data_IF_880739308677
#
_entry.id   IF_880739308677
#
_cell.length_a   1.000
_cell.length_b   1.000
_cell.length_c   1.000
_cell.angle_alpha   90.00
_cell.angle_beta   90.00
_cell.angle_gamma   90.00
#
_symmetry.space_group_name_H-M   'P 1'
#
loop_
_entity.id
_entity.type
_entity.pdbx_description
1 polymer ?
#
# COMPACT_ATOMS: atom_id res chain seq x y z
N UNK A 1 -6.63 25.44 3.10
CA UNK A 1 -5.83 25.84 1.96
C UNK A 1 -6.57 24.17 1.35
N UNK A 2 -6.16 24.23 -0.41
CA UNK A 2 -6.28 23.39 -1.13
C UNK A 2 -4.75 22.71 -1.10
N UNK A 3 -4.87 21.42 -0.72
CA UNK A 3 -3.76 20.60 -0.89
C UNK A 3 -3.60 19.29 -2.12
N UNK A 4 -2.46 19.25 -2.58
CA UNK A 4 -1.94 18.40 -3.77
C UNK A 4 -2.15 16.89 -3.12
N UNK A 5 -3.24 15.83 -3.99
CA UNK A 5 -3.81 14.47 -4.07
C UNK A 5 -2.66 13.96 -4.03
N UNK A 6 -1.56 14.33 -4.17
CA UNK A 6 0.04 12.89 -4.71
C UNK A 6 0.65 13.82 -3.56
N UNK A 7 1.63 14.67 -3.04
CA UNK A 7 2.29 15.02 -2.07
C UNK A 7 1.74 15.47 -0.67
N UNK A 8 -0.01 16.08 -0.26
CA UNK A 8 -0.28 16.75 0.52
C UNK A 8 0.05 18.04 0.90
N UNK A 9 1.09 18.23 0.07
CA UNK A 9 1.35 20.10 0.32
C UNK A 9 0.91 21.25 -0.63
N UNK A 10 0.69 22.16 0.28
CA UNK A 10 -0.05 23.35 -0.33
C UNK A 10 0.20 23.59 -1.37
N UNK A 11 -1.07 23.49 -2.60
CA UNK A 11 -0.81 23.73 -3.62
C UNK A 11 -0.66 25.67 -4.44
N UNK A 12 -0.18 25.59 -5.26
CA UNK A 12 0.24 27.41 -5.92
C UNK A 12 -0.70 27.55 -6.59
N UNK A 13 -1.06 28.98 -6.64
CA UNK A 13 -1.87 29.64 -7.84
C UNK A 13 -2.05 28.85 -8.80
N UNK A 14 -3.33 28.47 -9.00
CA UNK A 14 -4.03 28.10 -10.20
C UNK A 14 -3.73 26.80 -10.55
N UNK A 15 -3.12 25.91 -9.86
CA UNK A 15 -2.99 24.49 -9.94
C UNK A 15 -4.58 24.10 -9.48
N UNK A 16 -4.61 22.72 -9.41
CA UNK A 16 -5.91 22.18 -9.04
C UNK A 16 -5.70 20.57 -8.55
N UNK A 17 -5.87 20.23 -7.61
CA UNK A 17 -5.70 18.57 -7.47
C UNK A 17 -4.11 18.45 -7.06
N UNK A 18 -3.15 18.90 -7.87
CA UNK A 18 -2.53 18.12 -8.39
C UNK A 18 -0.83 19.29 -8.37
N UNK A 19 0.12 19.60 -8.14
CA UNK A 19 1.13 20.26 -8.77
C UNK A 19 1.83 19.53 -10.11
N UNK A 20 2.03 20.47 -10.83
CA UNK A 20 2.65 19.58 -12.33
C UNK A 20 3.63 18.35 -12.39
N UNK A 21 4.53 18.54 -11.44
CA UNK A 21 5.74 17.83 -10.93
C UNK A 21 4.95 16.12 -10.42
N UNK A 22 4.50 16.44 -9.69
CA UNK A 22 3.28 15.24 -9.01
C UNK A 22 2.84 14.61 -10.19
N UNK A 23 2.17 15.43 -10.68
CA UNK A 23 1.15 14.61 -12.25
C UNK A 23 1.97 14.00 -12.87
N UNK A 24 3.16 14.77 -13.14
CA UNK A 24 4.38 14.33 -14.23
C UNK A 24 4.93 12.98 -13.33
N UNK A 25 5.46 12.57 -12.68
CA UNK A 25 5.59 11.58 -11.66
C UNK A 25 4.80 10.18 -12.12
N UNK A 26 3.90 11.06 -11.65
CA UNK A 26 2.56 9.79 -11.49
C UNK A 26 2.03 9.06 -12.86
N UNK A 27 1.39 9.97 -13.66
CA UNK A 27 0.76 10.28 -14.69
C UNK A 27 2.09 10.21 -16.21
N UNK A 28 3.06 11.09 -16.07
CA UNK A 28 3.87 11.03 -17.04
C UNK A 28 3.52 12.19 -17.81
N UNK A 29 2.61 12.95 -17.68
CA UNK A 29 1.83 14.15 -18.37
C UNK A 29 1.90 15.22 -16.99
N UNK A 30 2.18 16.32 -17.44
CA UNK A 30 1.92 17.72 -16.32
C UNK A 30 0.22 17.74 -16.35
N UNK A 31 -0.39 17.71 -17.27
CA UNK A 31 -2.04 17.03 -16.76
C UNK A 31 -2.42 15.74 -16.26
N UNK A 32 -3.36 16.14 -15.52
CA UNK A 32 -4.04 15.05 -14.56
C UNK A 32 -4.57 14.57 -15.70
N UNK A 33 -4.81 13.14 -15.76
CA UNK A 33 -5.88 12.40 -16.98
C UNK A 33 -7.40 12.44 -15.81
N UNK A 34 -8.39 12.77 -17.18
CA UNK A 34 -9.71 12.96 -16.28
C UNK A 34 -10.26 11.60 -16.23
N UNK A 35 -10.87 11.41 -14.87
CA UNK A 35 -11.50 10.02 -14.55
C UNK A 35 -13.16 10.44 -14.72
N UNK A 36 -13.74 10.28 -15.59
CA UNK A 36 -15.21 10.57 -16.48
C UNK A 36 -16.14 9.79 -15.55
N UNK A 37 -15.75 9.08 -14.77
CA UNK A 37 -16.57 8.19 -13.73
C UNK A 37 -17.06 8.61 -12.54
N UNK A 38 -18.22 8.52 -12.50
CA UNK A 38 -18.63 8.28 -10.73
C UNK A 38 -19.12 7.47 -10.00
N UNK A 39 -19.40 7.40 -8.63
CA UNK A 39 -19.45 5.79 -7.70
C UNK A 39 -20.21 4.94 -8.70
N UNK A 40 -21.56 5.01 -8.87
CA UNK A 40 -22.78 4.70 -9.29
C UNK A 40 -21.87 3.79 -11.09
N UNK A 41 -20.95 4.14 -11.49
CA UNK A 41 -20.83 3.84 -13.19
C UNK A 41 -19.57 3.26 -12.35
N UNK A 42 -19.08 3.34 -11.73
CA UNK A 42 -17.93 2.30 -10.61
C UNK A 42 -18.54 0.98 -11.01
N UNK A 43 -19.55 1.15 -9.80
CA UNK A 43 -19.89 -0.23 -9.31
C UNK A 43 -21.04 -0.88 -10.55
N UNK A 44 -21.76 -0.19 -11.34
CA UNK A 44 -22.24 -0.71 -12.25
C UNK A 44 -20.65 -1.49 -13.45
N UNK A 45 -19.59 -1.00 -13.92
CA UNK A 45 -18.95 -1.16 -14.51
C UNK A 45 -17.99 -2.60 -13.72
N UNK A 46 -18.14 -3.08 -11.93
CA UNK A 46 -17.61 -3.62 -11.61
C UNK A 46 -18.23 -5.09 -11.78
N UNK A 47 -19.89 -4.87 -11.36
CA UNK A 47 -20.92 -6.09 -11.51
C UNK A 47 -20.52 -6.44 -12.87
N UNK A 48 -20.64 -5.71 -14.26
CA UNK A 48 -20.15 -5.91 -15.31
C UNK A 48 -18.95 -6.84 -15.35
N UNK A 49 -17.60 -6.67 -14.75
CA UNK A 49 -16.42 -7.27 -15.09
C UNK A 49 -16.29 -8.41 -14.03
N UNK A 50 -17.15 -8.21 -12.65
CA UNK A 50 -16.75 -9.26 -11.58
C UNK A 50 -17.85 -10.17 -11.55
N UNK A 51 -19.19 -10.27 -12.93
CA UNK A 51 -20.03 -10.85 -13.00
C UNK A 51 -19.82 -12.56 -13.88
N UNK A 52 -18.87 -12.70 -13.32
CA UNK A 52 -18.12 -13.36 -13.93
C UNK A 52 -17.54 -14.40 -12.69
N UNK A 53 -17.30 -13.85 -11.76
CA UNK A 53 -16.73 -14.38 -10.13
C UNK A 53 -17.25 -13.78 -9.16
N UNK A 54 -18.30 -14.82 -8.82
CA UNK A 54 -18.49 -14.69 -7.44
C UNK A 54 -18.45 -13.09 -6.64
N UNK A 55 -19.04 -12.22 -6.57
CA UNK A 55 -18.71 -11.02 -5.73
C UNK A 55 -18.76 -11.42 -4.27
N UNK A 56 -17.98 -12.04 -3.07
CA UNK A 56 -17.70 -11.34 -1.72
C UNK A 56 -18.23 -10.34 -1.75
N UNK A 57 -18.95 -9.90 -1.11
CA UNK A 57 -19.95 -8.45 -0.84
C UNK A 57 -18.90 -7.72 0.40
N UNK A 58 -18.16 -7.16 -0.16
CA UNK A 58 -17.29 -6.59 1.03
C UNK A 58 -16.09 -6.40 0.70
N UNK A 59 -15.49 -6.99 0.00
CA UNK A 59 -13.90 -6.53 -0.70
C UNK A 59 -13.99 -5.40 -1.58
N UNK A 60 -13.05 -4.20 -1.63
CA UNK A 60 -12.61 -3.33 -1.96
C UNK A 60 -12.42 -4.15 -3.47
N UNK A 61 -13.10 -3.00 -4.18
CA UNK A 61 -13.18 -3.18 -6.01
C UNK A 61 -11.64 -2.90 -6.08
N UNK A 62 -10.71 -3.49 -7.55
CA UNK A 62 -9.56 -3.48 -7.57
C UNK A 62 -9.38 -3.64 -9.01
N UNK A 63 -9.50 -1.91 -9.51
CA UNK A 63 -9.81 -2.05 -10.92
C UNK A 63 -8.48 -1.65 -12.12
N UNK A 64 -8.16 -2.56 -13.07
CA UNK A 64 -6.93 -1.83 -14.05
C UNK A 64 -7.35 -0.81 -14.69
N UNK A 65 -6.52 0.47 -14.99
CA UNK A 65 -7.11 1.83 -15.53
C UNK A 65 -5.82 1.65 -16.75
N UNK A 66 -6.05 2.65 -17.60
CA UNK A 66 -4.78 2.94 -18.53
C UNK A 66 -5.10 3.92 -18.83
N UNK A 67 -3.93 5.08 -19.44
CA UNK A 67 -4.62 6.91 -20.17
C UNK A 67 -4.34 6.25 -21.57
N UNK A 68 -5.74 6.87 -22.00
CA UNK A 68 -6.13 7.16 -22.86
C UNK A 68 -6.13 8.48 -23.89
N UNK A 69 -5.41 8.70 -24.89
CA UNK A 69 -6.15 10.07 -25.67
C UNK A 69 -6.71 10.59 -26.26
N UNK A 70 -7.14 11.16 -26.55
CA UNK A 70 -8.19 11.57 -27.80
C UNK A 70 -7.72 11.63 -29.08
N UNK A 71 -9.11 11.24 -30.17
CA UNK A 71 -8.43 11.62 -31.58
C UNK A 71 -7.32 12.81 -32.00
N UNK A 72 -7.29 13.79 -31.09
CA UNK A 72 -6.92 15.51 -31.32
C UNK A 72 -5.45 14.65 -30.19
N UNK A 73 -5.17 14.18 -29.49
CA UNK A 73 -4.33 13.76 -29.03
C UNK A 73 -3.86 14.78 -27.47
N UNK A 74 -5.06 15.63 -27.50
CA UNK A 74 -5.05 17.02 -26.17
C UNK A 74 -5.44 16.37 -25.20
N UNK A 75 -6.22 15.83 -25.26
CA UNK A 75 -6.88 15.03 -23.71
C UNK A 75 -6.61 13.97 -23.45
N UNK A 76 -6.44 13.73 -22.22
CA UNK A 76 -6.16 12.25 -21.02
C UNK A 76 -6.84 11.68 -20.69
N UNK A 77 -7.42 11.05 -20.85
CA UNK A 77 -8.60 9.93 -20.43
C UNK A 77 -8.24 8.24 -19.45
N UNK A 78 -8.28 8.78 -17.96
CA UNK A 78 -8.08 7.09 -16.88
C UNK A 78 -9.87 6.25 -17.80
N UNK A 79 -8.98 5.51 -18.27
CA UNK A 79 -10.16 4.83 -19.12
C UNK A 79 -10.06 3.13 -18.19
N UNK A 80 -11.24 2.41 -17.25
CA UNK A 80 -10.96 1.13 -17.29
C UNK A 80 -10.64 0.45 -18.10
N UNK A 81 -9.73 -0.26 -18.13
CA UNK A 81 -9.10 -1.75 -18.94
C UNK A 81 -9.49 -2.83 -18.54
N UNK A 82 -9.32 -4.19 -19.54
CA UNK A 82 -9.14 -5.27 -18.64
C UNK A 82 -7.46 -5.96 -17.57
N UNK A 83 -7.52 -6.76 -17.53
CA UNK A 83 -5.81 -6.80 -16.49
C UNK A 83 -4.64 -6.12 -17.23
N UNK A 84 -4.50 -5.28 -18.66
CA UNK A 84 -3.44 -5.35 -18.86
C UNK A 84 -2.84 -3.81 -18.49
N UNK A 85 -3.84 -2.90 -17.92
CA UNK A 85 -3.76 -1.30 -17.36
C UNK A 85 -2.36 -1.28 -16.81
N UNK A 86 -2.03 -0.16 -16.98
CA UNK A 86 -0.81 0.04 -16.49
C UNK A 86 -1.17 1.13 -14.55
N UNK A 87 -2.53 1.43 -14.36
CA UNK A 87 -2.36 1.49 -13.36
C UNK A 87 -3.64 0.48 -12.24
N UNK A 88 -4.12 0.56 -10.98
CA UNK A 88 -4.63 0.10 -10.72
C UNK A 88 -5.47 1.18 -9.59
N UNK A 89 -7.04 1.22 -9.74
CA UNK A 89 -7.78 2.31 -9.23
C UNK A 89 -8.86 1.36 -8.14
N UNK A 90 -8.49 2.26 -7.10
CA UNK A 90 -9.52 1.40 -5.56
C UNK A 90 -10.56 2.52 -5.37
N UNK A 91 -11.54 2.76 -5.76
CA UNK A 91 -12.39 3.44 -5.08
C UNK A 91 -13.12 3.67 -3.86
N UNK A 92 -13.39 3.89 -2.78
CA UNK A 92 -14.23 4.56 -2.14
C UNK A 92 -15.21 3.37 -2.10
N UNK A 93 -15.62 2.55 -0.70
CA UNK A 93 -16.46 1.79 -0.67
C UNK A 93 -17.67 2.19 -0.03
N UNK A 94 -18.57 1.69 0.23
CA UNK A 94 -20.06 1.71 0.99
C UNK A 94 -19.52 1.41 2.54
N UNK A 95 -18.74 0.53 2.81
CA UNK A 95 -18.83 0.13 3.89
C UNK A 95 -18.05 0.45 4.83
N UNK A 96 -16.49 0.89 4.63
CA UNK A 96 -15.88 1.54 4.44
C UNK A 96 -15.24 3.27 4.23
N UNK A 97 -15.80 4.07 5.47
CA UNK A 97 -15.32 5.32 5.09
C UNK A 97 -13.98 5.77 5.25
N UNK A 98 -13.44 6.70 4.06
CA UNK A 98 -12.36 6.97 4.14
C UNK A 98 -11.14 6.14 3.65
N UNK A 99 -11.67 5.20 3.43
CA UNK A 99 -10.66 3.96 2.93
C UNK A 99 -9.44 4.29 2.14
N UNK A 100 -9.77 4.48 0.83
CA UNK A 100 -8.74 5.16 -0.43
C UNK A 100 -7.82 6.43 0.72
N UNK A 101 -8.40 6.98 1.22
CA UNK A 101 -7.60 8.16 1.89
C UNK A 101 -6.73 7.53 2.55
N UNK A 102 -6.96 6.52 3.36
CA UNK A 102 -6.14 6.33 5.28
C UNK A 102 -5.13 5.07 3.82
N UNK A 103 -5.43 4.68 2.82
CA UNK A 103 -4.40 3.72 2.25
C UNK A 103 -3.90 5.26 1.37
N UNK A 104 -3.78 5.73 1.17
CA UNK A 104 -2.77 6.92 0.72
C UNK A 104 -1.52 7.24 1.64
N UNK A 105 -2.61 7.69 3.02
CA UNK A 105 -1.97 7.68 4.26
C UNK A 105 -1.01 7.18 4.35
N UNK A 106 -1.56 5.88 4.84
CA UNK A 106 -0.85 4.65 4.88
C UNK A 106 0.83 4.50 4.13
N UNK A 107 0.27 4.58 2.99
CA UNK A 107 1.98 4.91 1.90
C UNK A 107 2.70 5.51 1.91
N UNK A 108 1.92 7.16 2.32
CA UNK A 108 2.83 8.43 2.58
C UNK A 108 3.47 8.20 4.07
N UNK A 109 3.01 7.45 4.97
CA UNK A 109 3.50 6.86 6.02
C UNK A 109 5.29 6.06 5.60
N UNK A 110 5.06 5.16 5.63
CA UNK A 110 5.77 4.15 4.69
C UNK A 110 6.71 5.12 3.86
N UNK A 111 6.71 5.70 2.87
CA UNK A 111 7.76 6.99 2.65
C UNK A 111 8.41 7.77 3.21
N UNK A 112 7.84 8.24 4.34
CA UNK A 112 9.02 9.11 5.28
C UNK A 112 9.25 8.13 6.15
N UNK A 113 9.33 6.75 6.24
CA UNK A 113 9.70 5.54 6.97
C UNK A 113 11.35 5.34 6.19
N UNK A 114 11.26 6.03 5.00
CA UNK A 114 11.61 5.27 3.84
C UNK A 114 11.74 3.82 3.48
N UNK A 115 11.11 3.31 3.69
CA UNK A 115 10.18 2.18 3.35
C UNK A 115 9.88 2.81 1.59
N UNK A 116 10.43 1.43 0.28
CA UNK A 116 10.62 2.09 -0.32
C UNK A 116 8.88 1.46 -1.05
N UNK A 117 8.18 2.73 -1.78
CA UNK A 117 6.78 2.29 -2.26
C UNK A 117 5.87 2.36 -3.29
N UNK A 118 5.19 1.24 -3.93
CA UNK A 118 5.00 2.03 -5.37
C UNK A 118 4.36 3.54 -5.41
N UNK A 119 4.30 4.13 -7.03
CA UNK A 119 3.81 5.16 -6.74
C UNK A 119 2.43 5.24 -6.55
N UNK A 120 1.83 6.67 -6.02
CA UNK A 120 0.55 6.38 -5.59
C UNK A 120 0.00 7.71 -5.57
N UNK A 121 -1.10 7.84 -5.44
CA UNK A 121 -1.73 9.16 -4.99
C UNK A 121 -3.68 8.85 -4.62
N UNK A 122 -3.80 10.12 -4.58
CA UNK A 122 -5.60 10.10 -4.65
C UNK A 122 -5.99 10.78 -6.16
N UNK A 123 -6.98 10.41 -6.63
CA UNK A 123 -7.49 11.27 -7.83
C UNK A 123 -9.39 11.05 -7.33
N UNK A 124 -9.58 12.11 -8.45
CA UNK A 124 -11.28 12.44 -7.76
C UNK A 124 -11.74 12.20 -9.18
N UNK A 125 -13.27 10.88 -9.26
CA UNK A 125 -14.04 10.98 -9.73
C UNK A 125 -14.96 12.39 -10.16
N UNK A 126 -15.61 11.71 -11.29
CA UNK A 126 -16.44 13.25 -11.79
C UNK A 126 -17.74 14.12 -10.88
N UNK A 127 -17.71 13.60 -9.50
CA UNK A 127 -18.53 14.01 -8.59
C UNK A 127 -17.53 14.31 -7.42
N UNK A 128 -16.49 14.48 -7.78
CA UNK A 128 -15.62 15.25 -6.87
C UNK A 128 -15.27 13.66 -5.58
N UNK A 129 -15.90 12.53 -5.67
CA UNK A 129 -15.20 11.74 -4.70
C UNK A 129 -13.64 11.66 -4.72
N UNK A 130 -13.25 10.97 -3.52
CA UNK A 130 -11.50 10.57 -3.62
C UNK A 130 -11.35 8.95 -3.81
N UNK A 131 -10.32 8.54 -4.48
CA UNK A 131 -10.48 7.26 -4.76
C UNK A 131 -8.89 7.36 -4.82
N UNK A 132 -8.31 5.77 -4.78
CA UNK A 132 -6.90 5.58 -4.40
C UNK A 132 -6.46 4.84 -6.06
N UNK A 133 -5.47 5.80 -6.75
CA UNK A 133 -4.74 5.34 -7.35
C UNK A 133 -3.07 4.83 -7.14
N UNK A 134 -2.92 3.64 -7.63
CA UNK A 134 -1.08 3.58 -8.19
C UNK A 134 -0.85 2.72 -9.72
N UNK A 135 0.84 3.06 -9.81
CA UNK A 135 1.15 2.52 -10.77
C UNK A 135 1.52 1.05 -10.50
N UNK A 136 1.24 0.70 -11.65
CA UNK A 136 1.58 -0.86 -11.46
C UNK A 136 3.27 -1.07 -11.64
N UNK A 137 4.13 -1.21 -10.85
CA UNK A 137 5.15 -1.96 -10.92
C UNK A 137 5.61 -2.93 -12.02
N UNK A 138 4.78 -3.98 -11.87
CA UNK A 138 5.20 -5.57 -12.77
C UNK A 138 4.83 -5.07 -14.52
N UNK A 139 4.69 -3.50 -14.73
CA UNK A 139 4.67 -3.22 -16.01
C UNK A 139 5.59 -2.29 -16.47
N UNK A 140 6.26 -2.52 -17.53
CA UNK A 140 7.19 -1.16 -18.42
C UNK A 140 6.36 -0.10 -19.22
N UNK A 141 6.79 0.74 -18.91
CA UNK A 141 6.65 1.82 -19.65
C UNK A 141 5.59 1.45 -20.73
N UNK A 142 6.42 0.52 -21.73
CA UNK A 142 5.05 0.06 -23.01
C UNK A 142 4.56 -0.92 -22.32
N UNK A 143 3.57 -0.96 -21.39
CA UNK A 143 2.57 -1.52 -20.94
C UNK A 143 3.34 -3.44 -20.86
N UNK A 144 4.44 -3.93 -21.32
CA UNK A 144 4.82 -5.10 -21.10
C UNK A 144 4.52 -5.49 -19.47
N UNK A 145 4.28 -6.90 -19.82
CA UNK A 145 4.37 -7.48 -17.98
C UNK A 145 5.41 -8.33 -17.52
N UNK A 146 6.13 -7.11 -16.60
CA UNK A 146 7.24 -8.08 -15.88
C UNK A 146 6.67 -9.10 -15.24
N UNK A 147 7.75 -10.32 -14.77
CA UNK A 147 8.03 -11.28 -14.10
C UNK A 147 7.26 -10.82 -12.50
N UNK A 148 6.51 -11.29 -11.90
CA UNK A 148 6.19 -10.88 -10.60
C UNK A 148 5.69 -12.16 -10.22
N UNK A 149 5.71 -12.61 -8.85
CA UNK A 149 4.80 -13.41 -7.67
C UNK A 149 5.11 -13.27 -6.43
N UNK A 150 3.54 -13.35 -5.88
CA UNK A 150 3.48 -13.41 -4.58
C UNK A 150 4.05 -14.39 -3.85
N UNK A 151 3.88 -13.62 -2.55
CA UNK A 151 4.32 -15.02 -1.67
C UNK A 151 3.52 -16.31 -1.29
N UNK A 152 2.31 -16.18 -1.50
CA UNK A 152 0.96 -17.06 -1.59
C UNK A 152 1.47 -18.26 -2.99
N UNK A 153 1.65 -17.64 -3.87
CA UNK A 153 2.06 -18.50 -5.20
C UNK A 153 3.81 -19.15 -4.83
N UNK A 154 4.62 -18.22 -4.37
CA UNK A 154 6.06 -18.83 -4.14
C UNK A 154 5.71 -19.88 -2.64
N UNK A 155 4.93 -19.54 -1.93
CA UNK A 155 4.30 -21.25 -0.75
C UNK A 155 4.17 -21.80 -1.83
N UNK A 156 3.26 -22.15 -2.87
CA UNK A 156 2.35 -23.22 -3.56
C UNK A 156 1.11 -22.83 -2.97
N UNK A 157 0.85 -21.74 -2.18
CA UNK A 157 -1.01 -21.73 -1.97
C UNK A 157 -1.64 -21.09 -3.09
N UNK A 158 -2.99 -21.60 -2.65
CA UNK A 158 -4.24 -21.16 -3.44
C UNK A 158 -4.29 -19.56 -2.72
N UNK A 159 -4.93 -18.59 -3.24
CA UNK A 159 -5.66 -17.68 -3.20
C UNK A 159 -6.61 -17.98 -1.64
N UNK A 160 -7.35 -18.43 -1.46
CA UNK A 160 -8.01 -18.87 -0.06
C UNK A 160 -7.56 -18.93 1.07
N UNK A 161 -5.81 -19.36 0.92
CA UNK A 161 -5.11 -19.79 2.00
C UNK A 161 -4.19 -18.83 2.05
N UNK A 162 -4.44 -17.53 1.65
CA UNK A 162 -3.72 -15.97 1.38
C UNK A 162 -3.22 -15.94 3.06
N UNK A 163 -4.04 -16.35 4.00
CA UNK A 163 -3.66 -15.75 5.72
C UNK A 163 -3.16 -17.11 6.29
N UNK A 164 -2.61 -18.46 5.69
CA UNK A 164 -1.98 -19.48 6.02
C UNK A 164 -0.71 -19.30 6.17
N UNK A 165 0.07 -18.53 7.20
CA UNK A 165 1.20 -18.54 6.93
C UNK A 165 1.78 -17.86 8.35
N UNK A 166 3.30 -18.03 7.99
CA UNK A 166 4.06 -17.11 8.89
C UNK A 166 5.20 -15.97 8.55
N UNK A 167 4.68 -14.56 8.98
CA UNK A 167 6.59 -13.62 8.72
C UNK A 167 7.55 -13.93 8.45
N UNK A 168 8.10 -15.24 8.93
CA UNK A 168 9.49 -16.32 9.11
C UNK A 168 9.13 -16.83 7.73
N UNK A 169 8.04 -17.26 7.41
CA UNK A 169 7.93 -17.93 6.61
C UNK A 169 8.29 -17.35 4.95
N UNK A 170 7.72 -15.80 4.69
CA UNK A 170 8.03 -14.89 4.14
C UNK A 170 9.21 -14.66 4.24
N UNK A 171 10.44 -14.59 5.00
CA UNK A 171 11.30 -14.31 5.53
C UNK A 171 12.53 -15.65 4.49
N UNK A 172 12.04 -16.64 5.25
CA UNK A 172 12.78 -17.93 4.36
C UNK A 172 12.43 -17.88 2.79
N UNK A 173 11.34 -17.64 2.46
CA UNK A 173 10.97 -17.24 0.74
C UNK A 173 12.07 -16.33 -0.20
N UNK A 174 12.18 -15.22 0.77
CA UNK A 174 12.77 -14.61 0.33
C UNK A 174 14.53 -14.63 0.13
N UNK A 175 15.09 -15.24 1.29
CA UNK A 175 16.34 -16.54 1.18
C UNK A 175 15.95 -17.08 0.11
N UNK A 176 15.16 -18.08 -0.25
CA UNK A 176 15.44 -19.08 -1.49
C UNK A 176 15.78 -18.09 -2.44
N UNK A 177 14.58 -16.92 -2.72
CA UNK A 177 14.68 -16.76 -4.24
C UNK A 177 14.91 -15.58 -4.88
N UNK A 178 15.16 -14.76 -3.94
CA UNK A 178 15.72 -13.03 -3.98
C UNK A 178 17.35 -13.33 -4.25
N UNK A 179 17.44 -12.17 -5.26
CA UNK A 179 18.93 -12.13 -5.79
C UNK A 179 19.63 -11.27 -5.22
N UNK A 180 19.33 -10.74 -3.81
CA UNK A 180 19.86 -10.18 -2.87
C UNK A 180 19.18 -10.18 -1.98
N UNK A 181 19.12 -11.06 -1.02
CA UNK A 181 18.05 -11.96 0.02
C UNK A 181 18.52 -11.19 1.23
N UNK A 182 19.74 -10.95 1.51
CA UNK A 182 19.99 -10.49 2.93
C UNK A 182 19.46 -8.84 2.86
N UNK A 183 19.75 -7.84 1.56
CA UNK A 183 19.16 -6.48 1.59
C UNK A 183 17.59 -6.40 1.58
N UNK A 184 17.00 -7.72 0.92
CA UNK A 184 15.63 -8.03 0.65
C UNK A 184 15.26 -8.52 2.28
N UNK A 185 15.75 -8.95 3.22
CA UNK A 185 15.45 -9.15 4.27
C UNK A 185 15.01 -7.99 5.35
N UNK A 186 16.29 -7.20 5.04
CA UNK A 186 16.46 -6.17 6.11
C UNK A 186 14.77 -5.48 5.63
N UNK A 187 14.89 -5.07 4.20
CA UNK A 187 13.68 -4.21 3.80
C UNK A 187 12.43 -4.67 3.94
N UNK A 188 11.81 -5.81 3.65
CA UNK A 188 11.17 -7.10 4.65
C UNK A 188 10.57 -6.92 5.64
N UNK A 189 11.75 -6.81 7.09
CA UNK A 189 11.06 -6.88 8.62
C UNK A 189 11.12 -5.61 8.43
N UNK A 190 11.75 -4.55 7.94
CA UNK A 190 11.00 -2.95 7.97
C UNK A 190 9.34 -2.98 8.05
N UNK A 191 9.36 -3.72 6.61
CA UNK A 191 7.50 -3.02 6.34
C UNK A 191 6.85 -4.05 6.82
N UNK A 192 7.39 -5.23 7.59
CA UNK A 192 6.32 -6.23 8.66
C UNK A 192 6.33 -5.04 9.66
N UNK A 193 7.41 -4.65 11.06
CA UNK A 193 7.34 -3.85 11.63
C UNK A 193 6.70 -2.07 11.54
N UNK A 194 6.93 -1.51 10.24
CA UNK A 194 6.06 -0.40 9.97
C UNK A 194 4.41 -0.91 9.98
N UNK A 195 4.05 -1.78 9.39
CA UNK A 195 2.79 -3.01 9.32
C UNK A 195 2.13 -2.60 10.48
N UNK A 196 2.83 -3.11 11.48
CA UNK A 196 2.23 -3.81 12.77
C UNK A 196 2.23 -1.77 13.25
N UNK A 197 2.53 -0.92 13.18
CA UNK A 197 2.44 0.48 13.83
C UNK A 197 1.74 1.21 13.39
N UNK A 198 1.65 0.90 12.22
CA UNK A 198 0.45 1.54 11.64
C UNK A 198 -0.89 0.90 11.86
N UNK A 199 -1.10 -0.36 12.46
CA UNK A 199 -2.40 -0.95 12.74
C UNK A 199 -2.81 -1.53 11.17
N UNK A 200 -1.70 -2.20 10.33
CA UNK A 200 -1.77 -2.99 9.19
C UNK A 200 -2.41 -4.20 9.76
N UNK A 201 -3.47 -4.66 9.98
CA UNK A 201 -3.71 -6.42 10.22
C UNK A 201 -4.18 -7.05 8.31
N UNK A 202 -4.11 -6.96 7.87
CA UNK A 202 -4.53 -7.40 6.54
C UNK A 202 -2.75 -7.68 5.86
N UNK A 203 -1.85 -7.25 5.99
CA UNK A 203 -0.79 -7.78 5.74
C UNK A 203 -0.59 -9.56 5.18
N UNK A 204 -0.87 -10.10 4.62
CA UNK A 204 -1.12 -10.93 4.10
C UNK A 204 -0.42 -11.53 2.96
N UNK A 205 -0.02 -13.42 2.97
CA UNK A 205 0.88 -13.63 1.83
C UNK A 205 1.09 -12.93 0.18
N UNK A 206 -0.08 -12.12 0.10
CA UNK A 206 -0.51 -11.67 -1.28
C UNK A 206 0.29 -10.50 -1.43
N UNK A 207 0.30 -9.59 0.09
CA UNK A 207 1.02 -8.22 -0.05
C UNK A 207 1.96 -7.99 -0.33
N UNK A 208 2.92 -9.44 -0.51
CA UNK A 208 4.33 -8.98 -0.40
C UNK A 208 4.86 -10.07 -1.70
N UNK A 209 5.73 -9.35 -2.14
CA UNK A 209 6.03 -9.94 -4.03
C UNK A 209 7.48 -9.83 -4.33
N UNK A 210 8.00 -10.57 -5.12
CA UNK A 210 9.51 -10.79 -5.47
C UNK A 210 8.85 -10.34 -7.09
N UNK A 211 10.03 -9.51 -8.17
CA UNK A 211 9.33 -9.30 -9.19
C UNK A 211 11.00 -8.80 -9.64
N UNK A 212 11.45 -9.45 -11.19
CA UNK A 212 12.19 -9.09 -12.19
C UNK A 212 11.76 -7.55 -12.84
N UNK A 213 12.59 -6.57 -12.27
CA UNK A 213 12.78 -5.00 -13.36
C UNK A 213 13.60 -5.28 -14.41
N UNK A 214 14.42 -6.10 -14.70
CA UNK A 214 15.50 -5.92 -15.51
C UNK A 214 15.50 -7.34 -16.39
N UNK A 215 14.71 -8.36 -16.26
CA UNK A 215 14.89 -9.77 -16.07
C UNK A 215 15.94 -10.34 -15.67
N UNK A 216 15.62 -11.86 -15.34
CA UNK A 216 16.57 -12.97 -14.83
C UNK A 216 16.67 -12.99 -13.29
N UNK A 217 16.91 -11.87 -12.16
CA UNK A 217 16.89 -11.33 -11.37
C UNK A 217 15.77 -10.78 -10.12
N UNK A 218 15.38 -11.41 -9.40
CA UNK A 218 14.11 -11.64 -8.67
C UNK A 218 14.64 -10.54 -7.41
N UNK A 219 13.95 -9.45 -7.15
CA UNK A 219 14.21 -8.61 -5.75
C UNK A 219 12.76 -8.71 -5.39
N UNK A 220 13.01 -8.26 -4.10
CA UNK A 220 11.54 -7.48 -3.18
C UNK A 220 11.06 -6.51 -4.00
N UNK A 221 9.72 -6.48 -3.90
CA UNK A 221 8.89 -5.17 -4.40
C UNK A 221 8.64 -4.27 -3.58
N UNK A 222 9.07 -2.90 -3.97
CA UNK A 222 8.17 -1.47 -3.15
C UNK A 222 7.21 -2.08 -2.71
N UNK A 223 6.84 -1.85 -1.21
CA UNK A 223 5.38 -2.34 -0.75
C UNK A 223 4.38 -1.93 -1.38
N UNK A 224 3.01 -1.91 -1.34
CA UNK A 224 1.83 -1.97 -1.60
C UNK A 224 0.90 -2.09 -0.52
N UNK A 225 -0.49 -1.89 -0.95
CA UNK A 225 -1.40 -2.48 -0.06
C UNK A 225 -1.15 -2.06 1.17
N UNK A 226 -0.40 -1.31 2.04
CA UNK A 226 -0.21 -0.47 2.94
C UNK A 226 -1.95 0.63 3.47
N UNK A 227 -2.68 -0.39 4.71
CA UNK A 227 -4.05 0.15 5.00
C UNK A 227 -4.08 0.15 6.43
N UNK A 228 -4.19 0.96 7.16
CA UNK A 228 -4.79 0.89 8.85
C UNK A 228 -5.61 0.27 8.92
N UNK A 229 -6.15 -1.12 8.97
CA UNK A 229 -7.28 -1.39 9.10
C UNK A 229 -7.73 -1.39 10.73
N UNK A 230 -6.82 -1.17 11.01
CA UNK A 230 -7.28 -0.61 12.55
C UNK A 230 -8.33 0.55 13.33
N UNK A 231 -7.98 1.40 12.17
CA UNK A 231 -8.29 3.00 11.51
C UNK A 231 -9.45 2.96 11.14
N UNK A 232 -9.42 1.74 9.85
CA UNK A 232 -11.03 1.56 9.45
C UNK A 232 -12.02 0.43 10.45
N UNK A 233 -11.50 -0.55 11.25
CA UNK A 233 -11.96 -0.97 11.94
C UNK A 233 -11.65 -1.30 13.39
N UNK A 234 -12.09 0.06 14.23
CA UNK A 234 -11.42 -0.05 15.37
C UNK A 234 -11.70 -1.29 16.37
N UNK A 235 -12.61 -1.70 16.59
CA UNK A 235 -13.43 -3.08 16.71
C UNK A 235 -12.39 -4.84 16.73
N UNK A 236 -11.29 -4.37 15.52
CA UNK A 236 -10.78 -5.73 15.04
C UNK A 236 -9.81 -6.03 16.36
N UNK A 237 -9.69 -6.95 16.75
CA UNK A 237 -8.53 -7.24 17.97
C UNK A 237 -7.23 -8.59 17.02
N UNK A 238 -7.11 -8.40 16.40
CA UNK A 238 -6.04 -9.05 15.25
C UNK A 238 -4.95 -7.58 15.00
N UNK A 239 -3.88 -7.89 15.31
CA UNK A 239 -2.74 -6.89 15.35
C UNK A 239 -1.83 -7.49 14.00
N UNK A 240 -1.67 -8.36 13.34
CA UNK A 240 -1.33 -9.11 12.06
C UNK A 240 -2.28 -9.79 11.41
N UNK A 241 -1.59 -10.29 10.32
CA UNK A 241 -2.55 -10.97 9.07
C UNK A 241 -2.01 -12.20 9.11
N UNK A 242 -0.70 -12.53 9.69
CA UNK A 242 0.07 -13.84 9.67
C UNK A 242 0.27 -13.89 11.09
N UNK A 243 0.97 -15.14 11.23
CA UNK A 243 1.25 -15.42 12.25
C UNK A 243 2.72 -14.71 12.43
N UNK A 244 3.47 -14.09 13.69
CA UNK A 244 4.67 -13.59 14.37
C UNK A 244 5.30 -14.29 15.58
N UNK A 245 6.54 -15.46 15.56
CA UNK A 245 6.61 -15.39 16.41
C UNK A 245 5.75 -16.97 17.35
N UNK A 246 4.59 -17.12 16.15
CA UNK A 246 3.30 -18.17 16.89
C UNK A 246 2.32 -17.22 17.40
N UNK A 247 2.47 -15.83 17.21
CA UNK A 247 1.31 -15.02 17.90
C UNK A 247 0.59 -14.19 16.39
N UNK A 248 -0.15 -13.60 16.51
CA UNK A 248 -1.18 -12.97 15.76
C UNK A 248 -1.66 -11.35 16.31
N UNK A 249 -1.73 -11.59 18.13
CA UNK A 249 -1.97 -10.50 18.94
C UNK A 249 -1.42 -10.45 20.25
N UNK A 250 -1.67 -9.52 20.98
CA UNK A 250 0.18 -9.12 22.04
C UNK A 250 0.81 -9.26 21.81
N UNK A 251 1.25 -8.70 20.56
CA UNK A 251 2.60 -8.54 20.31
C UNK A 251 3.65 -8.02 21.09
N UNK A 252 4.85 -8.51 21.62
CA UNK A 252 5.56 -7.41 22.16
C UNK A 252 7.03 -7.85 21.28
N UNK A 253 7.79 -6.35 21.68
CA UNK A 253 9.60 -6.17 20.90
C UNK A 253 10.07 -7.42 20.91
N UNK A 254 10.22 -8.14 22.23
CA UNK A 254 10.53 -9.82 21.67
C UNK A 254 10.50 -10.29 20.80
N UNK A 255 8.70 -10.66 20.21
CA UNK A 255 8.41 -11.39 19.55
C UNK A 255 9.02 -11.01 18.43
N UNK A 256 9.49 -9.72 17.36
CA UNK A 256 9.60 -9.36 16.63
C UNK A 256 11.44 -9.59 16.13
N UNK A 257 12.08 -9.68 17.55
CA UNK A 257 13.25 -9.46 17.84
C UNK A 257 13.62 -11.20 17.07
N UNK A 258 12.97 -12.01 17.68
CA UNK A 258 13.13 -13.01 17.92
C UNK A 258 12.66 -14.32 16.18
N UNK A 259 11.66 -13.25 15.49
CA UNK A 259 11.27 -13.80 14.06
C UNK A 259 12.51 -13.28 13.28
N UNK A 260 13.17 -11.90 13.51
CA UNK A 260 14.46 -11.70 12.81
C UNK A 260 15.26 -12.35 12.74
N UNK A 261 15.86 -13.34 14.00
CA UNK A 261 16.59 -13.60 14.47
C UNK A 261 16.70 -14.90 13.71
N UNK A 262 15.49 -15.84 14.35
CA UNK A 262 15.57 -16.70 13.09
C UNK A 262 15.03 -17.01 12.03
N UNK A 263 15.06 -16.16 11.09
CA UNK A 263 14.94 -16.08 10.12
C UNK A 263 16.95 -15.15 9.45
N UNK A 264 17.63 -15.59 10.57
CA UNK A 264 19.30 -14.70 9.98
C UNK A 264 19.25 -13.49 9.63
N UNK A 265 18.74 -12.88 10.38
CA UNK A 265 18.94 -11.19 10.68
C UNK A 265 20.00 -11.04 11.85
N UNK A 266 20.92 -9.89 11.74
CA UNK A 266 21.82 -10.29 12.77
C UNK A 266 21.04 -9.35 13.95
N UNK A 267 21.63 -9.72 15.17
CA UNK A 267 20.98 -8.72 16.54
C UNK A 267 21.15 -7.40 16.16
N UNK A 268 21.98 -6.57 15.72
CA UNK A 268 22.50 -5.17 15.90
C UNK A 268 21.49 -4.95 14.96
N UNK A 269 21.13 -5.43 14.06
CA UNK A 269 20.21 -5.19 12.44
C UNK A 269 18.62 -5.18 13.25
N UNK A 270 18.46 -6.08 13.94
CA UNK A 270 17.30 -6.34 14.57
C UNK A 270 16.88 -5.11 15.72
N UNK A 271 17.53 -4.92 16.56
CA UNK A 271 17.56 -3.56 17.43
C UNK A 271 17.46 -2.34 16.49
N UNK A 272 17.88 -2.26 15.46
CA UNK A 272 18.70 -0.79 14.96
C UNK A 272 16.62 -0.96 13.92
N UNK A 273 16.28 -1.86 13.53
CA UNK A 273 15.11 -1.89 13.06
C UNK A 273 13.81 -1.59 13.82
N UNK A 274 13.91 -1.92 14.88
CA UNK A 274 12.45 -2.10 15.96
C UNK A 274 13.01 -0.38 16.60
N UNK A 275 14.05 0.05 16.75
CA UNK A 275 14.19 1.42 17.53
C UNK A 275 14.24 2.35 16.16
N UNK A 276 14.29 2.51 14.84
CA UNK A 276 14.57 3.25 14.32
C UNK A 276 12.98 4.21 13.43
N UNK A 277 12.06 4.05 13.56
CA UNK A 277 10.65 4.32 13.51
C UNK A 277 10.48 5.60 14.42
N UNK A 278 10.86 5.86 15.82
CA UNK A 278 10.70 6.92 16.50
C UNK A 278 11.48 8.55 15.87
N UNK A 279 12.30 8.34 15.28
CA UNK A 279 12.57 9.29 14.29
C UNK A 279 11.49 9.98 13.53
N UNK A 280 11.01 9.14 13.33
CA UNK A 280 9.40 9.82 11.85
C UNK A 280 8.57 10.23 12.39
N UNK A 281 8.40 10.15 14.12
CA UNK A 281 6.75 10.12 14.60
C UNK A 281 6.81 11.64 14.61
N UNK A 282 7.27 12.81 14.17
CA UNK A 282 7.17 14.30 14.29
C UNK A 282 6.50 14.54 12.56
N UNK A 283 7.01 13.58 11.74
CA UNK A 283 6.75 13.56 10.23
C UNK A 283 5.62 12.54 10.14
N UNK A 284 4.93 11.79 10.90
CA UNK A 284 4.16 11.30 10.44
C UNK A 284 3.13 11.94 11.18
N UNK A 285 3.03 12.93 12.18
CA UNK A 285 1.78 13.22 12.88
C UNK A 285 1.36 15.21 11.64
N UNK A 286 2.60 15.46 10.98
CA UNK A 286 2.56 16.34 9.95
C UNK A 286 1.75 15.85 9.38
N UNK A 287 2.07 14.50 8.94
CA UNK A 287 1.59 14.02 7.42
C UNK A 287 0.09 13.82 7.73
N UNK A 288 0.06 12.95 8.71
CA UNK A 288 -1.64 12.97 9.32
C UNK A 288 -2.45 14.06 9.43
N UNK A 289 -1.93 15.07 9.93
CA UNK A 289 -2.55 16.52 9.70
C UNK A 289 -3.18 17.25 8.46
N UNK A 290 -2.06 16.53 7.63
CA UNK A 290 -2.19 17.27 6.41
C UNK A 290 -3.05 16.26 5.71
N UNK A 291 -3.75 15.08 5.75
CA UNK A 291 -3.80 14.16 5.04
C UNK A 291 -5.32 14.98 4.61
N UNK A 292 -6.00 13.72 4.36
CA UNK A 292 -7.22 13.77 3.85
C UNK A 292 -8.62 13.09 4.47
N UNK A 293 -7.98 12.36 5.49
CA UNK A 293 -9.08 11.36 6.42
C UNK A 293 -9.78 12.94 7.48
N UNK A 294 -11.04 12.06 8.00
CA UNK A 294 -11.68 12.72 9.09
C UNK A 294 -10.82 12.94 10.21
N UNK A 295 -11.43 14.22 10.88
CA UNK A 295 -10.83 14.48 11.87
C UNK A 295 -10.55 13.77 13.13
N UNK A 296 -11.47 13.09 13.47
CA UNK A 296 -11.87 11.83 14.33
C UNK A 296 -10.51 10.85 14.28
N UNK A 297 -10.49 10.56 12.26
CA UNK A 297 -9.69 9.01 12.17
C UNK A 297 -8.55 9.81 12.54
N UNK A 298 -8.06 11.01 12.26
CA UNK A 298 -6.86 11.85 12.55
C UNK A 298 -5.83 11.64 14.08
N UNK A 299 -7.44 11.96 15.10
CA UNK A 299 -6.78 11.30 16.28
C UNK A 299 -6.85 10.24 16.55
N UNK A 300 -7.53 9.20 16.32
CA UNK A 300 -7.48 7.85 15.90
C UNK A 300 -6.06 7.40 15.82
N UNK A 301 -5.53 7.55 14.65
CA UNK A 301 -4.32 7.24 14.09
C UNK A 301 -3.21 7.72 14.84
N UNK A 302 -2.72 8.63 15.33
CA UNK A 302 -2.00 9.50 16.23
C UNK A 302 -1.58 8.70 17.32
N UNK A 303 -2.59 8.69 18.00
CA UNK A 303 -2.65 7.39 19.14
C UNK A 303 -2.54 6.35 18.92
N UNK A 304 -2.69 5.56 17.89
CA UNK A 304 -2.38 4.22 17.73
C UNK A 304 -0.82 4.20 17.54
N UNK A 305 -0.40 5.39 16.76
CA UNK A 305 0.55 5.37 16.16
C UNK A 305 1.76 5.24 17.32
N UNK A 306 1.52 6.86 18.81
CA UNK A 306 2.22 6.42 19.93
C UNK A 306 2.12 5.10 20.56
N UNK A 307 0.95 4.57 20.75
CA UNK A 307 0.93 3.73 21.80
C UNK A 307 1.92 2.40 21.16
N UNK A 308 1.67 2.63 19.55
CA UNK A 308 2.73 1.32 19.17
C UNK A 308 4.48 1.53 19.25
N UNK A 309 4.65 3.08 19.28
CA UNK A 309 6.22 3.60 19.43
C UNK A 309 6.47 3.18 20.57
N UNK A 310 5.38 3.49 21.60
CA UNK A 310 5.70 3.62 23.20
C UNK A 310 6.41 1.95 23.09
N UNK A 311 5.13 0.73 22.48
CA UNK A 311 5.08 -0.51 22.97
C UNK A 311 6.83 -0.95 22.22
N UNK A 312 7.13 -1.14 21.52
CA UNK A 312 8.48 -0.71 20.78
C UNK A 312 9.89 -0.14 21.52
N UNK A 313 10.02 0.72 22.19
CA UNK A 313 10.69 1.22 23.60
C UNK A 313 11.03 0.54 24.81
N UNK A 314 9.54 -0.22 25.12
CA UNK A 314 9.50 -1.21 26.36
C UNK A 314 10.63 -2.37 26.12
N UNK A 315 11.35 -2.67 26.99
CA UNK A 315 12.66 -3.52 26.75
C UNK A 315 11.54 -4.78 27.50
#
# INVERSE_FOLDING_TARGET
MKRCLCCYKPLNAGEIDYHSHCAKELFGSVEVPILPYTRKDINDLAQIVVGQRTTMTGVQAKLSADIEHDEAGNTQRLTIVGVMGKYILKPQTERFEYLPEIEDLSMHLAQIARIPVVPHALIRFADGELNYITRRIDRTKDGKKLPMEDMCQLSGKLTEQKYQGSYEMIARLIDQYSSIAQLDKVNYWQQVVFSWIIGNADMHLKNFSLYSPKGGKYILTPTYDQVSTKVVMPEDREEMALTLNGFQKKLLVYDFREAMLQTGIDEVVANRILSNFAQFKDKWMECIEASFISDDQKHQFKALIEERLERLNEQ
#
